data_IF_976209426962
#
_entry.id   IF_976209426962
#
_cell.length_a   1.000
_cell.length_b   1.000
_cell.length_c   1.000
_cell.angle_alpha   90.00
_cell.angle_beta   90.00
_cell.angle_gamma   90.00
#
_symmetry.space_group_name_H-M   'P 1'
#
loop_
_entity.id
_entity.type
_entity.pdbx_description
1 polymer ?
#
# COMPACT_ATOMS: atom_id res chain seq x y z
N UNK A 1 -7.44 15.33 10.32
CA UNK A 1 -8.29 14.52 11.05
C UNK A 1 -7.76 13.09 9.99
N UNK A 2 -7.95 12.13 10.98
CA UNK A 2 -7.51 10.60 10.47
C UNK A 2 -8.83 9.91 9.99
N UNK A 3 -8.90 9.15 8.52
CA UNK A 3 -9.60 8.56 7.87
C UNK A 3 -9.34 7.94 8.06
N UNK A 4 -9.89 6.50 7.71
CA UNK A 4 -9.30 5.00 7.81
C UNK A 4 -9.19 4.63 6.45
N UNK A 5 -10.50 4.92 5.68
CA UNK A 5 -10.64 4.56 4.00
C UNK A 5 -9.39 5.20 3.27
N UNK A 6 -8.62 6.38 3.88
CA UNK A 6 -7.96 7.22 3.24
C UNK A 6 -6.45 6.55 3.52
N UNK A 7 -6.30 6.84 5.16
CA UNK A 7 -5.02 6.99 6.05
C UNK A 7 -4.63 5.30 5.96
N UNK A 8 -5.99 4.23 6.45
CA UNK A 8 -5.08 2.99 6.86
C UNK A 8 -5.24 2.63 5.27
N UNK A 9 -6.01 2.74 4.31
CA UNK A 9 -5.27 1.95 3.49
C UNK A 9 -4.02 2.46 2.51
N UNK A 10 -3.77 3.29 3.37
CA UNK A 10 -1.65 4.22 2.46
C UNK A 10 -1.29 3.58 3.55
N UNK A 11 -1.41 3.36 4.87
CA UNK A 11 -0.33 2.19 5.67
C UNK A 11 -0.44 1.10 5.29
N UNK A 12 -1.32 0.40 4.81
CA UNK A 12 -1.27 -1.23 5.02
C UNK A 12 -0.22 -1.67 3.39
N UNK A 13 -0.93 -0.33 2.02
CA UNK A 13 -0.55 -0.48 1.34
C UNK A 13 1.18 -0.27 1.51
N UNK A 14 1.28 1.26 1.83
CA UNK A 14 3.40 1.42 2.12
C UNK A 14 4.00 -0.16 3.14
N UNK A 15 3.67 0.06 3.96
CA UNK A 15 3.94 -1.34 4.79
C UNK A 15 4.17 -3.18 3.15
N UNK A 16 3.04 -3.23 3.05
CA UNK A 16 3.09 -4.21 1.87
C UNK A 16 3.89 -3.97 0.75
N UNK A 17 4.41 -2.70 0.26
CA UNK A 17 5.30 -2.59 -0.85
C UNK A 17 6.30 -2.22 -0.67
N UNK A 18 6.93 -2.00 0.82
CA UNK A 18 8.31 -2.16 1.68
C UNK A 18 8.50 -3.52 1.15
N UNK A 19 7.87 -4.58 1.95
CA UNK A 19 8.35 -5.61 1.35
C UNK A 19 7.93 -6.67 0.71
N UNK A 20 7.45 -6.46 -0.67
CA UNK A 20 7.68 -7.22 -1.83
C UNK A 20 8.47 -6.04 -2.47
N UNK A 21 9.20 -5.03 -1.96
CA UNK A 21 10.14 -4.49 -3.03
C UNK A 21 11.56 -5.37 -2.57
N UNK A 22 11.56 -5.49 -1.03
CA UNK A 22 12.76 -6.07 -0.82
C UNK A 22 12.56 -7.70 -1.44
N UNK A 23 11.65 -8.03 -1.29
CA UNK A 23 11.29 -9.95 -2.15
C UNK A 23 11.81 -9.54 -3.61
N UNK A 24 10.82 -8.70 -4.18
CA UNK A 24 11.57 -8.53 -5.72
C UNK A 24 12.83 -8.03 -5.97
N UNK A 25 13.85 -7.61 -4.80
CA UNK A 25 15.30 -6.57 -4.95
C UNK A 25 15.26 -5.82 -5.70
N UNK A 26 13.99 -4.92 -5.50
CA UNK A 26 14.19 -3.10 -5.92
C UNK A 26 14.38 -2.34 -5.20
N UNK A 27 15.14 -1.40 -5.86
CA UNK A 27 15.71 -0.02 -4.73
C UNK A 27 13.84 0.77 -5.33
N UNK A 28 13.64 0.60 -3.94
CA UNK A 28 12.58 2.02 -3.32
C UNK A 28 12.63 3.39 -4.10
N UNK A 29 13.80 4.01 -3.93
CA UNK A 29 14.06 5.29 -4.61
C UNK A 29 13.82 5.17 -6.29
N UNK A 30 14.34 3.83 -6.48
CA UNK A 30 14.24 4.09 -8.23
C UNK A 30 12.49 3.31 -9.01
N UNK A 31 12.07 2.74 -7.97
CA UNK A 31 11.11 1.89 -8.41
C UNK A 31 9.80 2.46 -8.98
N UNK A 32 9.82 2.74 -10.30
CA UNK A 32 8.57 3.71 -11.26
C UNK A 32 6.89 2.90 -10.60
N UNK A 33 6.40 3.71 -10.11
CA UNK A 33 5.12 3.32 -9.80
C UNK A 33 3.98 3.76 -10.22
N UNK A 34 3.07 3.15 -10.92
CA UNK A 34 1.87 3.80 -11.40
C UNK A 34 0.68 3.52 -10.27
N UNK A 35 -0.37 4.65 -9.82
CA UNK A 35 -1.11 4.75 -9.13
C UNK A 35 -2.37 4.96 -9.83
N UNK A 36 -3.54 4.33 -10.01
CA UNK A 36 -4.54 4.13 -10.73
C UNK A 36 -5.82 4.62 -9.63
N UNK A 37 -6.51 5.37 -9.49
CA UNK A 37 -7.04 6.28 -8.73
C UNK A 37 -6.53 7.66 -8.21
N UNK A 38 -7.08 8.41 -8.41
CA UNK A 38 -6.77 10.19 -7.78
C UNK A 38 -7.96 10.15 -6.48
N UNK A 39 -8.36 9.50 -5.88
CA UNK A 39 -9.31 9.69 -4.79
C UNK A 39 -8.52 10.32 -3.39
N UNK A 40 -9.21 9.97 -2.10
CA UNK A 40 -8.42 9.83 -0.93
C UNK A 40 -7.15 8.84 -0.85
N UNK A 41 -7.86 7.50 -1.42
CA UNK A 41 -7.09 6.24 -0.92
C UNK A 41 -5.70 6.48 -1.44
N UNK A 42 -5.97 7.13 -3.00
CA UNK A 42 -4.92 7.08 -3.44
C UNK A 42 -3.62 8.04 -3.49
N UNK A 43 -4.47 9.43 -3.28
CA UNK A 43 -3.57 10.60 -3.19
C UNK A 43 -2.69 10.40 -1.46
N UNK A 44 -3.39 9.92 -0.65
CA UNK A 44 -3.07 9.73 0.70
C UNK A 44 -2.12 8.58 0.62
N UNK A 45 -1.74 7.73 -0.16
CA UNK A 45 -1.21 6.47 -0.41
C UNK A 45 0.38 7.36 -1.14
N UNK A 46 0.08 7.72 -2.15
CA UNK A 46 1.06 8.36 -2.89
C UNK A 46 1.85 9.72 -1.60
N UNK A 47 0.94 10.53 -0.96
CA UNK A 47 1.89 10.88 0.02
C UNK A 47 2.39 10.27 0.96
N UNK A 48 2.17 9.13 1.22
CA UNK A 48 2.65 8.94 2.61
C UNK A 48 3.87 8.24 1.84
N UNK A 49 4.15 7.63 0.75
CA UNK A 49 4.95 7.14 -0.28
C UNK A 49 6.56 8.07 0.02
N UNK A 50 5.94 9.19 -0.31
CA UNK A 50 6.70 10.35 0.00
C UNK A 50 7.52 10.49 1.35
N UNK A 51 7.10 10.50 1.67
CA UNK A 51 7.03 10.58 3.59
C UNK A 51 7.97 9.67 3.26
N UNK A 52 8.03 8.54 3.04
CA UNK A 52 8.77 6.76 3.41
C UNK A 52 10.06 7.44 2.64
N UNK A 53 10.26 8.19 1.56
CA UNK A 53 11.90 8.53 0.57
C UNK A 53 11.40 7.82 -0.43
N UNK A 54 10.04 7.56 -1.37
CA UNK A 54 9.72 7.25 -2.56
C UNK A 54 10.65 8.70 -3.21
N UNK A 55 11.11 8.02 -4.35
CA UNK A 55 10.79 9.14 -5.40
C UNK A 55 9.38 10.46 -6.26
N UNK A 56 9.42 11.35 -6.01
CA UNK A 56 8.15 11.49 -6.71
C UNK A 56 7.89 11.39 -8.30
N UNK A 57 9.59 12.00 -9.07
CA UNK A 57 9.61 11.44 -10.10
C UNK A 57 9.84 10.42 -10.67
N UNK A 58 9.19 9.09 -10.15
CA UNK A 58 9.12 7.71 -10.52
C UNK A 58 7.32 7.20 -10.11
N UNK A 59 6.33 8.38 -9.77
CA UNK A 59 5.44 8.42 -9.90
C UNK A 59 4.75 8.72 -10.81
N UNK A 60 3.70 8.02 -11.59
CA UNK A 60 2.52 8.22 -12.39
C UNK A 60 1.08 8.28 -12.07
N UNK A 61 0.19 9.53 -11.50
CA UNK A 61 -1.10 9.65 -11.13
C UNK A 61 -1.80 9.07 -12.45
N UNK A 62 -2.87 8.33 -12.22
CA UNK A 62 -3.83 8.19 -13.55
C UNK A 62 -5.07 7.91 -12.73
N UNK A 63 -5.97 8.99 -13.33
CA UNK A 63 -7.44 9.08 -13.10
C UNK A 63 -8.23 8.43 -14.26
N UNK A 64 -9.81 8.67 -14.32
CA UNK A 64 -10.37 8.43 -15.49
C UNK A 64 -10.16 9.33 -16.75
N UNK A 65 -9.27 10.35 -16.83
CA UNK A 65 -8.93 10.90 -17.74
C UNK A 65 -7.60 10.50 -18.70
N UNK A 66 -7.16 9.84 -17.51
CA UNK A 66 -5.74 9.51 -17.83
C UNK A 66 -4.73 9.55 -16.95
N UNK A 67 -3.22 9.96 -17.45
CA UNK A 67 -2.23 9.87 -16.83
C UNK A 67 -2.79 11.82 -16.43
N UNK A 68 -2.07 12.02 -14.90
CA UNK A 68 -2.14 13.21 -14.19
C UNK A 68 -1.12 14.29 -15.12
N UNK A 69 -1.02 14.78 -15.78
CA UNK A 69 -0.09 15.64 -16.40
C UNK A 69 0.02 17.32 -16.22
N UNK A 70 0.74 17.62 -16.52
CA UNK A 70 0.91 19.57 -16.38
C UNK A 70 0.01 19.99 -17.33
N UNK A 71 -0.44 19.11 -18.16
CA UNK A 71 -1.20 19.58 -19.28
C UNK A 71 -2.33 19.23 -19.25
N UNK A 72 -2.86 18.73 -18.25
CA UNK A 72 -4.37 18.55 -17.45
C UNK A 72 -4.69 19.42 -17.24
N UNK A 73 -6.28 19.85 -17.20
CA UNK A 73 -6.84 20.79 -17.39
C UNK A 73 -7.62 20.49 -15.95
N UNK A 74 -8.22 21.55 -15.34
CA UNK A 74 -9.46 21.65 -13.93
C UNK A 74 -8.52 20.49 -13.16
N UNK A 75 -7.03 20.39 -12.99
CA UNK A 75 -7.11 19.53 -11.64
C UNK A 75 -7.26 20.29 -10.39
N UNK A 76 -7.35 19.71 -9.19
CA UNK A 76 -7.68 19.59 -7.88
C UNK A 76 -5.90 19.94 -7.46
N UNK A 77 -5.62 20.57 -6.33
CA UNK A 77 -4.56 21.03 -5.81
C UNK A 77 -3.93 19.57 -5.38
N UNK A 78 -4.75 18.54 -5.26
CA UNK A 78 -4.14 17.22 -4.38
C UNK A 78 -3.47 16.53 -5.47
N UNK A 79 -3.85 17.21 -6.40
CA UNK A 79 -3.80 16.18 -8.27
C UNK A 79 -3.15 16.95 -8.68
N UNK A 80 -2.89 18.09 -8.63
CA UNK A 80 -1.52 18.89 -9.05
C UNK A 80 -0.11 18.87 -8.56
N UNK A 81 -0.21 18.23 -7.17
CA UNK A 81 1.00 17.84 -6.73
C UNK A 81 1.41 16.86 -7.00
N UNK A 82 0.52 15.82 -7.87
CA UNK A 82 1.40 15.02 -8.62
C UNK A 82 1.29 14.94 -10.57
N UNK A 83 0.94 16.24 -10.58
CA UNK A 83 1.07 16.36 -12.06
C UNK A 83 2.26 15.96 -11.93
N UNK A 84 2.71 15.56 -13.65
CA UNK A 84 4.07 15.63 -14.24
C UNK A 84 4.22 16.12 -16.01
N UNK A 85 5.09 16.38 -16.50
CA UNK A 85 5.42 16.37 -17.59
C UNK A 85 5.80 15.37 -18.70
N UNK A 86 5.00 15.03 -19.30
CA UNK A 86 5.05 13.27 -19.88
C UNK A 86 3.90 13.50 -21.50
N UNK A 87 4.51 12.35 -21.89
CA UNK A 87 3.51 12.55 -23.06
C UNK A 87 2.60 11.15 -23.08
N UNK A 88 3.07 10.47 -21.98
CA UNK A 88 1.64 9.47 -21.95
C UNK A 88 0.74 9.83 -21.42
N UNK A 89 -0.60 9.47 -21.50
CA UNK A 89 -1.93 9.83 -21.60
C UNK A 89 -2.70 8.75 -21.14
N UNK A 90 -2.53 7.44 -21.60
CA UNK A 90 -3.36 6.33 -21.06
C UNK A 90 -2.63 5.53 -19.89
N UNK A 91 -3.60 4.94 -19.12
CA UNK A 91 -3.61 3.92 -18.19
C UNK A 91 -2.21 2.65 -18.69
N UNK A 92 -2.42 2.15 -20.14
CA UNK A 92 -1.65 1.47 -20.85
C UNK A 92 -0.56 2.48 -20.47
N UNK A 93 0.14 3.07 -21.45
CA UNK A 93 1.13 3.70 -21.84
C UNK A 93 2.00 4.12 -19.95
N UNK A 94 0.87 4.47 -19.13
CA UNK A 94 2.11 4.47 -17.97
C UNK A 94 2.45 3.40 -17.46
N UNK A 95 1.77 1.85 -17.53
CA UNK A 95 1.73 0.81 -16.77
C UNK A 95 3.20 0.25 -17.17
N UNK A 96 3.51 0.83 -18.94
CA UNK A 96 4.43 0.29 -19.68
C UNK A 96 6.09 0.57 -19.08
N UNK A 97 6.23 -0.60 -18.66
CA UNK A 97 7.66 -0.57 -17.93
C UNK A 97 7.92 0.20 -16.45
N UNK A 98 6.55 0.09 -15.93
CA UNK A 98 6.19 0.22 -14.61
C UNK A 98 7.07 -1.30 -13.67
N UNK A 99 7.41 -0.70 -12.39
CA UNK A 99 8.19 -1.56 -11.31
C UNK A 99 6.45 -2.13 -10.64
N UNK A 100 5.61 -0.94 -10.54
CA UNK A 100 4.62 -1.17 -9.20
C UNK A 100 3.31 -0.49 -9.91
N UNK A 101 2.48 -1.33 -9.48
CA UNK A 101 1.33 -0.95 -9.82
C UNK A 101 -0.10 -1.02 -8.54
N UNK A 102 -0.63 0.17 -8.16
CA UNK A 102 -1.42 0.63 -7.13
C UNK A 102 -3.01 0.69 -7.75
N UNK A 103 -3.86 0.19 -7.54
CA UNK A 103 -4.92 0.38 -7.98
C UNK A 103 -6.23 0.51 -6.93
N UNK A 104 -6.25 1.66 -7.02
CA UNK A 104 -7.81 2.15 -6.30
C UNK A 104 -8.93 2.76 -6.39
N UNK A 105 -9.33 2.26 -7.88
CA UNK A 105 -10.39 2.47 -9.06
C UNK A 105 -11.37 2.03 -8.92
N UNK A 106 -11.62 1.11 -10.12
CA UNK A 106 -12.25 0.09 -10.10
C UNK A 106 -12.31 -0.69 -10.77
N UNK A 107 -12.57 -2.24 -10.51
CA UNK A 107 -12.38 -3.18 -11.18
C UNK A 107 -12.46 -3.37 -12.58
N UNK A 108 -11.64 -5.05 -12.99
CA UNK A 108 -11.67 -4.73 -14.58
C UNK A 108 -10.39 -3.29 -15.17
N UNK A 109 -10.04 -2.90 -14.59
CA UNK A 109 -9.15 -1.48 -15.49
C UNK A 109 -7.93 -2.43 -15.85
N UNK A 110 -7.11 -2.88 -15.63
CA UNK A 110 -6.00 -3.67 -16.13
C UNK A 110 -6.19 -4.84 -16.70
N UNK A 111 -5.39 -5.46 -18.30
CA UNK A 111 -5.76 -6.20 -18.61
C UNK A 111 -4.07 -7.33 -18.54
N UNK A 112 -4.35 -8.16 -19.38
CA UNK A 112 -2.93 -8.78 -19.01
C UNK A 112 -2.28 -8.08 -20.16
N UNK A 113 -2.12 -8.11 -21.06
CA UNK A 113 -1.24 -7.26 -21.84
C UNK A 113 -0.66 -5.82 -21.61
N UNK A 114 -1.06 -5.45 -20.50
CA UNK A 114 -0.39 -4.13 -19.78
C UNK A 114 0.61 -5.12 -18.69
N UNK A 115 0.17 -5.62 -17.86
CA UNK A 115 0.78 -6.66 -17.46
C UNK A 115 2.31 -7.46 -17.49
N UNK A 116 2.18 -7.98 -18.78
CA UNK A 116 3.05 -8.33 -19.71
C UNK A 116 4.30 -7.22 -20.03
N UNK A 117 3.88 -6.31 -20.46
CA UNK A 117 4.50 -4.66 -20.01
C UNK A 117 5.09 -4.35 -19.48
N UNK A 118 4.87 -4.56 -18.63
CA UNK A 118 5.81 -3.85 -17.07
C UNK A 118 6.86 -4.84 -16.74
N UNK A 119 7.57 -3.78 -15.60
CA UNK A 119 9.39 -4.35 -16.09
C UNK A 119 9.49 -5.63 -15.26
N UNK A 120 10.37 -6.26 -15.36
CA UNK A 120 10.90 -7.89 -14.31
C UNK A 120 10.25 -7.73 -13.11
N UNK A 121 9.92 -8.87 -12.73
CA UNK A 121 9.36 -8.83 -11.31
C UNK A 121 8.72 -7.84 -10.85
N UNK A 122 7.61 -7.81 -11.42
CA UNK A 122 6.32 -6.48 -11.00
C UNK A 122 6.20 -6.68 -9.81
N UNK A 123 5.21 -5.62 -8.79
CA UNK A 123 4.67 -5.66 -8.06
C UNK A 123 3.26 -5.05 -7.87
N UNK A 124 2.20 -5.67 -7.78
CA UNK A 124 0.48 -5.34 -8.66
C UNK A 124 -0.25 -5.19 -7.17
N UNK A 125 -0.81 -4.20 -6.64
CA UNK A 125 -1.93 -4.19 -5.74
C UNK A 125 -3.64 -3.47 -6.41
N UNK A 126 -3.82 -4.51 -6.45
CA UNK A 126 -5.43 -4.44 -7.12
C UNK A 126 -6.41 -3.90 -6.35
N UNK A 127 -6.86 -3.53 -5.60
CA UNK A 127 -7.51 -2.79 -4.21
C UNK A 127 -9.21 -3.08 -4.56
N UNK A 128 -9.65 -2.20 -5.60
CA UNK A 128 -10.75 -1.93 -5.97
C UNK A 128 -11.76 -3.48 -5.36
N UNK A 129 -12.91 -2.77 -4.66
CA UNK A 129 -13.95 -3.85 -4.33
C UNK A 129 -15.05 -3.79 -5.16
N UNK A 130 -16.57 -4.85 -5.26
CA UNK A 130 -15.91 -6.10 -5.01
C UNK A 130 -14.84 -6.97 -5.87
N UNK A 131 -14.86 -6.43 -7.15
CA UNK A 131 -13.48 -6.97 -7.92
C UNK A 131 -12.17 -6.05 -8.19
N UNK A 132 -11.18 -6.92 -8.00
CA UNK A 132 -10.19 -5.81 -8.41
C UNK A 132 -9.76 -5.64 -9.37
N UNK A 133 -8.88 -4.69 -9.85
CA UNK A 133 -8.42 -4.20 -11.09
C UNK A 133 -8.20 -5.14 -12.11
N UNK A 134 -7.31 -6.14 -11.93
CA UNK A 134 -7.10 -7.64 -12.29
C UNK A 134 -7.18 -8.35 -11.58
N UNK A 135 -7.48 -9.51 -11.79
CA UNK A 135 -7.59 -11.04 -11.04
C UNK A 135 -6.05 -11.22 -10.66
N UNK A 136 -6.22 -12.24 -9.63
CA UNK A 136 -4.81 -12.88 -9.42
C UNK A 136 -4.83 -14.04 -10.24
N UNK A 137 -6.09 -14.90 -10.67
CA UNK A 137 -5.78 -15.56 -11.81
C UNK A 137 -5.49 -15.38 -13.17
N UNK A 138 -6.17 -14.27 -13.28
CA UNK A 138 -5.37 -13.61 -14.72
C UNK A 138 -3.87 -12.64 -15.11
N UNK A 139 -3.46 -12.09 -13.85
CA UNK A 139 -1.86 -12.03 -13.64
C UNK A 139 -1.65 -13.37 -13.87
N UNK A 140 -1.74 -14.13 -12.78
CA UNK A 140 -0.74 -15.72 -12.88
C UNK A 140 -0.82 -16.79 -14.49
N UNK A 141 -2.28 -16.28 -15.06
CA UNK A 141 -1.96 -16.81 -16.25
C UNK A 141 -0.61 -16.38 -17.31
N UNK A 142 -0.99 -15.11 -17.25
CA UNK A 142 0.12 -14.84 -18.03
C UNK A 142 0.98 -14.14 -17.76
N UNK A 143 1.96 -14.01 -16.42
CA UNK A 143 3.36 -13.76 -15.79
C UNK A 143 3.81 -14.74 -14.49
N UNK A 144 4.43 -15.07 -14.02
CA UNK A 144 4.68 -15.82 -12.67
C UNK A 144 5.89 -15.25 -11.85
N UNK A 145 6.11 -14.18 -12.33
CA UNK A 145 7.15 -13.65 -11.62
C UNK A 145 6.78 -12.16 -10.87
N UNK A 146 5.82 -12.12 -10.45
CA UNK A 146 4.78 -10.84 -10.36
C UNK A 146 4.26 -11.57 -8.53
N UNK A 147 4.33 -10.45 -8.14
CA UNK A 147 3.82 -10.43 -6.37
C UNK A 147 2.94 -9.34 -6.51
N UNK A 148 1.27 -10.37 -5.79
CA UNK A 148 0.44 -9.67 -5.81
C UNK A 148 -0.45 -9.40 -4.84
N UNK A 149 -0.93 -8.03 -3.99
CA UNK A 149 -1.92 -8.18 -2.90
C UNK A 149 -3.34 -7.91 -3.32
N UNK A 150 -4.28 -8.68 -2.62
CA UNK A 150 -5.89 -7.55 -3.11
C UNK A 150 -6.53 -7.21 -1.93
N UNK A 151 -7.60 -6.46 -1.81
CA UNK A 151 -8.58 -6.16 -0.94
C UNK A 151 -9.40 -7.52 -0.47
N UNK A 152 -9.15 -8.43 -1.41
CA UNK A 152 -9.90 -9.85 -1.13
C UNK A 152 -9.30 -10.62 -0.09
N UNK A 153 -9.95 -11.26 0.92
CA UNK A 153 -9.86 -12.37 1.61
C UNK A 153 -9.42 -13.61 1.19
N UNK A 154 -9.83 -14.25 0.35
CA UNK A 154 -9.51 -15.43 -0.42
C UNK A 154 -8.76 -15.60 -1.32
N UNK A 155 -7.87 -14.48 -1.13
CA UNK A 155 -6.28 -14.32 -2.01
C UNK A 155 -5.25 -13.71 -0.74
N UNK A 156 -3.98 -14.89 -1.24
CA UNK A 156 -2.77 -14.21 -0.46
C UNK A 156 -3.01 -12.41 -0.31
N UNK A 157 -1.86 -12.44 0.48
CA UNK A 157 -1.61 -10.71 0.67
C UNK A 157 -2.60 -9.75 0.77
N UNK A 158 -3.75 -10.12 1.76
CA UNK A 158 -5.02 -9.41 1.68
C UNK A 158 -4.32 -7.63 2.56
N UNK A 159 -4.97 -6.69 1.71
CA UNK A 159 -4.83 -5.53 1.81
C UNK A 159 -6.10 -5.14 2.82
N UNK A 160 -6.25 -4.89 4.04
CA UNK A 160 -7.15 -4.61 4.74
C UNK A 160 -7.22 -3.84 5.79
N UNK A 161 -8.24 -2.53 6.37
CA UNK A 161 -7.88 -1.61 6.87
C UNK A 161 -7.84 -2.12 8.49
N UNK A 162 -8.28 -3.19 8.79
CA UNK A 162 -8.09 -3.88 9.74
C UNK A 162 -7.37 -4.26 10.45
N UNK A 163 -6.01 -4.17 9.97
CA UNK A 163 -4.40 -4.42 9.94
C UNK A 163 -3.84 -2.99 11.00
N UNK A 164 -4.73 -2.24 10.55
CA UNK A 164 -4.20 -0.84 11.12
C UNK A 164 -5.24 -0.20 12.12
N UNK A 165 -6.83 -0.11 11.81
CA UNK A 165 -7.64 0.77 12.21
C UNK A 165 -7.53 0.64 14.06
N UNK A 166 -8.13 -0.52 14.38
CA UNK A 166 -8.37 -0.04 15.84
C UNK A 166 -7.32 0.09 16.53
N UNK A 167 -5.69 -0.51 16.22
CA UNK A 167 -4.34 -0.93 17.14
C UNK A 167 -4.02 0.64 16.73
N UNK A 168 -4.00 1.35 15.88
CA UNK A 168 -3.48 3.06 15.70
C UNK A 168 -4.63 3.93 16.23
N UNK A 169 -6.11 3.52 16.27
CA UNK A 169 -6.40 4.40 17.62
C UNK A 169 -6.26 4.52 18.46
N UNK A 170 -6.06 3.04 18.96
CA UNK A 170 -5.13 2.44 20.65
C UNK A 170 -3.88 3.15 20.61
N UNK A 171 -3.25 3.07 20.04
CA UNK A 171 -1.93 3.82 20.54
C UNK A 171 -2.24 4.82 21.14
N UNK A 172 -2.83 6.01 19.75
CA UNK A 172 -3.43 7.43 19.49
C UNK A 172 -3.97 7.58 21.09
N UNK A 173 -4.48 7.14 21.30
CA UNK A 173 -5.72 7.05 22.80
C UNK A 173 -4.65 6.85 23.92
N UNK A 174 -3.85 5.76 24.33
CA UNK A 174 -2.97 5.73 24.99
C UNK A 174 -2.38 6.35 25.10
N UNK A 175 -1.48 7.21 24.26
CA UNK A 175 -0.52 8.29 24.50
C UNK A 175 -1.49 9.84 24.84
N UNK A 176 -2.95 9.87 24.94
CA UNK A 176 -3.68 10.79 24.88
C UNK A 176 -3.23 12.15 23.73
N UNK A 177 -2.80 11.41 22.26
CA UNK A 177 -2.54 12.67 21.21
C UNK A 177 -3.78 12.98 21.24
N UNK A 178 -3.75 14.53 20.37
CA UNK A 178 -4.36 15.43 20.03
C UNK A 178 -4.51 14.70 18.35
N UNK A 179 -3.54 14.24 17.85
CA UNK A 179 -3.73 14.01 16.18
C UNK A 179 -2.89 12.88 15.95
N UNK A 180 -3.24 12.12 15.06
CA UNK A 180 -2.32 11.16 14.23
C UNK A 180 -1.35 11.70 13.07
N UNK A 181 -0.21 11.87 13.49
CA UNK A 181 0.38 13.23 12.85
C UNK A 181 1.20 11.97 11.77
N UNK A 182 2.10 12.40 10.52
CA UNK A 182 2.89 11.84 9.98
C UNK A 182 3.79 11.05 10.27
N UNK A 183 4.55 11.15 11.73
CA UNK A 183 5.82 9.83 12.03
C UNK A 183 4.78 8.67 13.48
N UNK A 184 3.50 9.48 13.51
CA UNK A 184 2.91 7.69 13.94
C UNK A 184 2.50 6.76 12.54
N UNK A 185 1.74 7.75 11.90
CA UNK A 185 1.58 6.76 10.39
C UNK A 185 2.70 6.56 9.75
N UNK A 186 3.98 6.44 9.53
CA UNK A 186 5.14 5.97 9.07
C UNK A 186 5.52 4.78 10.50
N UNK A 187 5.41 5.01 11.85
CA UNK A 187 5.37 3.99 12.61
C UNK A 187 4.76 2.52 12.35
N UNK A 188 3.56 2.92 11.98
CA UNK A 188 2.39 2.14 11.87
C UNK A 188 3.29 1.23 10.16
N UNK A 189 3.72 1.79 9.43
CA UNK A 189 4.12 1.48 8.59
C UNK A 189 5.21 0.51 8.78
N UNK A 190 6.23 0.80 9.44
CA UNK A 190 7.28 0.11 9.89
C UNK A 190 6.98 -0.97 10.95
N UNK A 191 5.85 -0.94 11.90
CA UNK A 191 5.50 -1.94 12.72
C UNK A 191 5.02 -2.92 12.28
N UNK A 192 3.94 -2.52 10.74
CA UNK A 192 3.34 -3.95 10.51
C UNK A 192 4.32 -4.35 9.07
N UNK A 193 5.26 -3.68 8.65
CA UNK A 193 6.60 -4.46 7.88
C UNK A 193 6.90 -5.30 8.32
N UNK A 194 7.73 -5.04 9.76
CA UNK A 194 8.41 -6.05 10.58
C UNK A 194 7.54 -7.29 10.87
N UNK A 195 6.54 -7.10 11.07
CA UNK A 195 5.67 -7.77 12.09
C UNK A 195 6.00 -9.05 11.31
N UNK A 196 5.77 -9.41 9.28
CA UNK A 196 5.66 -10.27 9.01
C UNK A 196 6.92 -11.21 8.98
N UNK A 197 7.89 -10.44 9.26
CA UNK A 197 9.42 -10.83 9.26
C UNK A 197 9.64 -11.85 10.30
N UNK A 198 8.76 -11.39 11.44
CA UNK A 198 8.91 -12.54 12.88
C UNK A 198 8.10 -14.05 12.38
N UNK A 199 8.90 -15.69 12.82
CA UNK A 199 8.08 -16.08 12.95
C UNK A 199 6.73 -16.06 13.52
N UNK A 200 5.80 -16.47 12.18
CA UNK A 200 4.10 -16.31 12.84
C UNK A 200 4.43 -17.56 14.10
N UNK A 201 3.09 -16.94 14.76
CA UNK A 201 3.13 -17.53 15.95
C UNK A 201 1.98 -18.83 15.93
N UNK A 202 1.55 -19.81 16.74
CA UNK A 202 0.69 -21.18 16.54
C UNK A 202 -0.86 -20.62 16.28
N UNK A 203 -1.06 -19.93 17.07
CA UNK A 203 -2.70 -18.78 16.84
C UNK A 203 -2.56 -18.70 15.75
N UNK A 204 -1.53 -18.23 14.80
CA UNK A 204 -2.38 -17.79 13.56
C UNK A 204 -1.82 -19.14 12.83
N UNK A 205 -1.23 -19.94 13.20
CA UNK A 205 -1.08 -21.04 12.20
C UNK A 205 -2.62 -21.86 12.31
N UNK A 206 -2.89 -22.12 13.44
CA UNK A 206 -4.01 -22.52 13.39
C UNK A 206 -5.54 -22.07 13.16
N UNK A 207 -5.72 -20.67 13.22
CA UNK A 207 -6.76 -20.07 12.37
C UNK A 207 -6.91 -20.16 11.02
N UNK A 208 -5.48 -19.69 10.54
CA UNK A 208 -5.34 -19.50 8.79
C UNK A 208 -5.32 -21.52 8.10
N UNK A 209 -4.91 -22.30 9.31
CA UNK A 209 -5.10 -23.93 9.07
C UNK A 209 -3.61 -24.05 8.18
N UNK A 210 -2.45 -22.91 8.19
CA UNK A 210 -1.87 -22.81 7.16
C UNK A 210 -0.36 -22.70 7.88
N UNK A 211 0.44 -23.53 7.77
CA UNK A 211 1.86 -24.02 8.50
C UNK A 211 3.00 -23.43 7.16
N UNK A 212 3.17 -22.55 6.26
CA UNK A 212 3.60 -22.39 5.26
C UNK A 212 3.61 -21.01 5.48
N UNK A 213 3.21 -20.17 6.54
CA UNK A 213 3.13 -18.78 7.00
C UNK A 213 4.52 -18.17 7.42
N UNK A 214 5.65 -17.99 6.25
CA UNK A 214 6.79 -17.21 5.98
C UNK A 214 6.94 -16.52 5.68
N UNK A 215 8.09 -14.92 5.69
CA UNK A 215 7.77 -14.05 4.87
C UNK A 215 8.61 -14.52 3.53
N UNK A 216 7.53 -13.90 2.66
CA UNK A 216 7.55 -14.10 0.87
C UNK A 216 6.68 -13.95 0.13
N UNK A 217 6.56 -14.88 -1.18
CA UNK A 217 5.44 -14.14 -2.07
C UNK A 217 4.13 -14.21 -1.90
N UNK A 218 3.65 -15.43 -1.06
CA UNK A 218 2.50 -15.44 -0.38
C UNK A 218 2.26 -15.07 1.15
N UNK A 219 3.28 -14.00 1.55
CA UNK A 219 3.16 -13.90 3.28
C UNK A 219 3.86 -12.43 3.34
N UNK A 220 3.74 -11.37 2.65
CA UNK A 220 4.64 -10.29 2.70
C UNK A 220 3.61 -9.36 3.58
N UNK A 221 2.22 -9.13 4.04
CA UNK A 221 1.45 -8.62 4.48
C UNK A 221 0.60 -9.29 5.80
N UNK A 222 0.57 -8.58 7.29
CA UNK A 222 -0.18 -9.52 8.18
C UNK A 222 -1.22 -9.72 7.61
N UNK A 223 -1.59 -11.25 8.36
CA UNK A 223 -2.92 -11.73 8.15
C UNK A 223 -3.99 -10.51 9.33
N UNK A 224 -5.11 -10.29 9.15
CA UNK A 224 -6.28 -9.92 9.55
C UNK A 224 -6.63 -10.39 11.71
N UNK A 225 -6.30 -11.83 11.64
CA UNK A 225 -6.26 -12.38 12.69
C UNK A 225 -4.71 -12.38 13.35
N UNK A 226 -3.80 -11.98 13.06
CA UNK A 226 -2.40 -11.77 13.76
C UNK A 226 -2.82 -11.27 15.42
N UNK A 227 -2.41 -12.26 15.94
CA UNK A 227 -2.76 -11.71 18.16
C UNK A 227 -1.43 -10.51 18.03
N UNK A 228 -0.81 -10.65 17.40
CA UNK A 228 0.65 -9.49 17.60
C UNK A 228 0.52 -8.10 17.08
N UNK A 229 -0.43 -7.98 16.67
CA UNK A 229 -1.30 -6.91 16.21
C UNK A 229 -1.60 -5.70 16.87
N UNK A 230 -2.07 -6.11 17.99
CA UNK A 230 -2.45 -5.74 19.21
C UNK A 230 -1.87 -5.26 20.04
N UNK A 231 -0.36 -5.54 20.21
CA UNK A 231 0.95 -5.11 20.76
C UNK A 231 2.03 -4.39 20.37
N UNK A 232 2.04 -4.90 19.08
CA UNK A 232 3.04 -3.97 17.99
C UNK A 232 2.62 -2.69 17.47
N UNK A 233 1.37 -2.60 16.99
CA UNK A 233 1.36 -1.53 16.03
C UNK A 233 0.50 -0.01 17.16
N UNK A 234 -0.02 -0.76 18.40
CA UNK A 234 -0.26 0.76 19.17
C UNK A 234 0.93 1.22 20.04
N UNK A 235 1.99 0.19 20.52
CA UNK A 235 3.31 0.77 20.83
C UNK A 235 4.03 1.37 19.75
N UNK A 236 4.01 1.70 18.60
CA UNK A 236 4.84 2.10 17.99
C UNK A 236 3.89 3.26 17.67
N UNK A 237 2.71 3.55 17.58
CA UNK A 237 1.84 4.64 17.57
C UNK A 237 2.07 5.63 18.77
N UNK A 238 2.37 4.61 19.90
CA UNK A 238 2.64 5.70 20.99
C UNK A 238 3.89 5.73 21.11
N UNK A 239 4.86 5.48 21.04
CA UNK A 239 6.49 5.75 20.92
C UNK A 239 6.99 7.22 19.61
N UNK A 240 5.98 6.77 18.62
CA UNK A 240 6.09 8.24 17.90
C UNK A 240 4.89 8.84 18.11
N UNK A 241 4.09 8.99 19.19
CA UNK A 241 3.11 10.03 19.54
C UNK A 241 4.38 10.98 20.58
N UNK A 242 4.86 10.11 21.55
CA UNK A 242 5.78 10.64 22.37
C UNK A 242 7.09 11.22 21.71
N UNK A 243 7.36 10.88 20.94
CA UNK A 243 8.72 11.43 20.31
C UNK A 243 8.67 12.56 19.39
N UNK A 244 7.58 12.48 18.66
CA UNK A 244 7.03 13.59 18.04
C UNK A 244 6.55 15.04 18.46
N UNK A 245 6.37 14.83 19.62
CA UNK A 245 5.50 15.86 20.51
C UNK A 245 3.55 16.09 20.66
N UNK A 246 3.24 14.83 19.90
CA UNK A 246 1.65 14.73 20.03
C UNK A 246 1.26 14.06 20.92
N UNK A 247 1.74 13.40 21.72
CA UNK A 247 1.59 12.77 23.51
C UNK A 247 1.22 14.26 23.82
N UNK A 248 0.08 13.88 25.24
CA UNK A 248 -0.07 15.09 26.22
C UNK A 248 0.31 14.44 27.14
N UNK A 249 1.35 13.27 27.53
CA UNK A 249 1.61 12.68 28.63
C UNK A 249 2.95 13.55 28.80
N UNK A 250 2.71 13.72 30.39
CA UNK A 250 3.83 14.59 30.82
C UNK A 250 4.84 13.81 31.41
#
# INVERSE_FOLDING_TARGET
VFHDDQHGTAIIVAAGLLNALEIQEKNFKEAKIVCAGAGSAGIATLNLLLELGFSKDNILLVDRNGVVSTKSENLSKEKLAFAVDTDKKTLSDAIDGSDVFIGVARGNLVTQEMVKSMAKRPIIFALSNPDPEISPVDVYACRDDVLMATGRSDYPNQVNNVLGFPYIFRGALDANSKIINTEMKVAAVHALKDLVKLPAPKELIEIYKDTSLTFGKDYFIPKPFDPRLIKVVPKAIFEAAVASGASRQK
#
